data_IF_694188561179
#
_entry.id   IF_694188561179
#
_cell.length_a   1.000
_cell.length_b   1.000
_cell.length_c   1.000
_cell.angle_alpha   90.00
_cell.angle_beta   90.00
_cell.angle_gamma   90.00
#
_symmetry.space_group_name_H-M   'P 1'
#
loop_
_entity.id
_entity.type
_entity.pdbx_description
1 polymer ?
#
# COMPACT_ATOMS: atom_id res chain seq x y z
N UNK A 1 6.57 -23.89 -26.35
CA UNK A 1 7.04 -22.24 -26.47
C UNK A 1 6.93 -21.77 -25.11
N UNK A 2 8.01 -21.53 -24.55
CA UNK A 2 7.86 -20.48 -23.26
C UNK A 2 7.24 -19.51 -23.28
N UNK A 3 6.06 -19.33 -23.22
CA UNK A 3 5.34 -17.31 -22.93
C UNK A 3 6.75 -17.12 -21.85
N UNK A 4 7.74 -15.96 -22.18
CA UNK A 4 8.02 -15.10 -21.87
C UNK A 4 7.22 -13.93 -21.39
N UNK A 5 6.50 -14.02 -19.80
CA UNK A 5 5.79 -13.37 -18.73
C UNK A 5 6.91 -12.25 -18.75
N UNK A 6 6.60 -10.60 -19.23
CA UNK A 6 7.42 -9.99 -18.36
C UNK A 6 7.65 -9.82 -17.17
N UNK A 7 8.66 -9.42 -16.36
CA UNK A 7 8.83 -9.61 -15.22
C UNK A 7 8.30 -8.74 -14.47
N UNK A 8 6.91 -8.67 -14.08
CA UNK A 8 6.30 -7.53 -12.94
C UNK A 8 7.16 -6.98 -12.07
N UNK A 9 7.48 -5.80 -12.28
CA UNK A 9 8.38 -4.83 -11.75
C UNK A 9 7.42 -4.62 -10.28
N UNK A 10 7.33 -4.66 -8.60
CA UNK A 10 7.04 -4.23 -7.96
C UNK A 10 7.86 -3.02 -7.28
N UNK A 11 7.22 -1.87 -6.69
CA UNK A 11 7.65 -1.25 -5.89
C UNK A 11 6.79 -1.06 -4.76
N UNK A 12 7.91 -0.68 -3.98
CA UNK A 12 7.33 -0.13 -2.59
C UNK A 12 7.27 1.68 -2.15
N UNK A 13 6.11 2.29 -2.08
CA UNK A 13 6.21 3.66 -1.50
C UNK A 13 4.90 3.40 0.24
N UNK A 14 5.81 4.46 0.72
CA UNK A 14 4.80 4.97 2.05
C UNK A 14 4.86 6.49 1.94
N UNK A 15 3.52 7.00 1.82
CA UNK A 15 3.35 8.51 2.10
C UNK A 15 3.40 9.48 2.93
N UNK A 16 3.81 8.92 4.14
CA UNK A 16 4.63 9.95 5.23
C UNK A 16 3.22 10.98 4.93
N UNK A 17 4.03 12.51 5.07
CA UNK A 17 3.36 13.69 5.52
C UNK A 17 3.15 14.28 4.17
N UNK A 18 3.36 13.36 2.64
CA UNK A 18 3.62 14.19 1.74
C UNK A 18 2.68 14.60 1.20
N UNK A 19 2.02 15.79 0.11
CA UNK A 19 1.01 16.61 -0.48
C UNK A 19 0.53 15.35 -1.47
N UNK A 20 -0.14 15.19 -1.71
CA UNK A 20 -0.68 14.04 -2.87
C UNK A 20 -0.17 14.28 -4.30
N UNK A 21 0.36 15.68 -4.39
CA UNK A 21 0.74 15.76 -5.26
C UNK A 21 2.49 15.63 -5.51
N UNK A 22 3.27 15.32 -4.89
CA UNK A 22 4.61 14.74 -4.68
C UNK A 22 4.37 13.87 -4.76
N UNK A 23 3.42 12.98 -4.10
CA UNK A 23 3.04 11.38 -4.28
C UNK A 23 2.98 10.77 -5.87
N UNK A 24 1.64 11.92 -6.36
CA UNK A 24 2.03 11.66 -7.75
C UNK A 24 2.93 11.41 -8.81
N UNK A 25 3.85 12.94 -8.40
CA UNK A 25 5.49 12.82 -9.10
C UNK A 25 5.80 12.06 -9.00
N UNK A 26 5.99 11.38 -7.87
CA UNK A 26 6.97 10.29 -7.22
C UNK A 26 6.70 9.00 -8.17
N UNK A 27 5.34 8.94 -8.03
CA UNK A 27 4.97 7.24 -8.79
C UNK A 27 5.47 7.49 -10.28
N UNK A 28 5.27 8.88 -11.15
CA UNK A 28 5.37 9.18 -12.29
C UNK A 28 7.17 9.19 -12.93
N UNK A 29 7.64 9.51 -12.01
CA UNK A 29 8.92 9.66 -11.85
C UNK A 29 9.81 7.83 -12.27
N UNK A 30 9.18 7.17 -11.48
CA UNK A 30 8.97 5.74 -11.39
C UNK A 30 8.50 4.90 -12.39
N UNK A 31 8.04 5.34 -13.32
CA UNK A 31 6.91 4.99 -14.34
C UNK A 31 6.42 3.94 -13.37
N UNK A 32 5.61 4.38 -12.66
CA UNK A 32 4.39 3.34 -11.84
C UNK A 32 3.33 3.24 -12.45
N UNK A 33 2.55 2.79 -12.72
CA UNK A 33 1.12 2.71 -13.40
C UNK A 33 0.05 2.26 -12.59
N UNK A 34 0.27 1.74 -11.09
CA UNK A 34 -0.68 1.12 -10.45
C UNK A 34 -0.14 1.80 -9.02
N UNK A 35 -0.56 2.00 -8.45
CA UNK A 35 -0.81 1.78 -6.69
C UNK A 35 -2.07 0.71 -6.18
N UNK A 36 -1.47 -0.53 -5.45
CA UNK A 36 -1.64 -1.59 -4.53
C UNK A 36 -1.98 -0.71 -3.29
N UNK A 37 -2.59 -0.43 -2.66
CA UNK A 37 -2.76 -0.51 -1.28
C UNK A 37 -3.62 -1.56 -0.36
N UNK A 38 -2.18 -1.83 0.38
CA UNK A 38 -2.31 -2.86 1.32
C UNK A 38 -2.90 -3.04 3.04
N UNK A 39 -3.33 -1.88 2.48
CA UNK A 39 -3.55 -1.23 4.33
C UNK A 39 -4.53 -1.73 4.86
N UNK A 40 -5.34 -2.39 5.64
CA UNK A 40 -6.27 -3.44 6.26
C UNK A 40 -7.26 -2.45 6.26
N UNK A 41 -6.53 -1.30 7.08
CA UNK A 41 -8.04 0.21 7.25
C UNK A 41 -7.18 1.50 6.47
N UNK A 42 -7.36 1.40 5.16
CA UNK A 42 -7.11 2.91 4.15
C UNK A 42 -7.80 4.02 4.74
N UNK A 43 -7.98 4.42 5.83
CA UNK A 43 -8.64 5.97 6.57
C UNK A 43 -7.58 6.33 7.30
N UNK A 44 -7.68 7.79 7.07
CA UNK A 44 -6.68 8.44 8.40
C UNK A 44 -7.74 9.93 8.33
N UNK A 45 -7.47 10.48 9.66
CA UNK A 45 -8.09 11.81 9.95
C UNK A 45 -7.00 12.70 9.59
N UNK A 46 -5.51 12.59 9.64
CA UNK A 46 -4.18 13.54 9.26
C UNK A 46 -4.05 13.33 8.18
N UNK A 47 -4.46 12.44 7.38
CA UNK A 47 -4.00 11.93 6.00
C UNK A 47 -5.11 11.98 4.90
N UNK A 48 -6.39 12.78 4.91
CA UNK A 48 -7.40 12.32 4.42
C UNK A 48 -7.38 12.22 2.53
N UNK A 49 -6.32 12.70 1.83
CA UNK A 49 -5.87 12.85 0.71
C UNK A 49 -5.86 11.28 0.37
N UNK A 50 -5.17 10.57 1.10
CA UNK A 50 -4.58 9.13 1.12
C UNK A 50 -5.86 7.95 1.36
N UNK A 51 -7.01 8.24 2.17
CA UNK A 51 -7.71 7.94 2.16
C UNK A 51 -8.50 6.92 1.13
N UNK A 52 -9.25 5.87 1.33
CA UNK A 52 -9.79 5.31 -0.01
C UNK A 52 -10.79 5.71 -0.78
N UNK A 53 -11.73 6.69 0.22
CA UNK A 53 -12.54 7.98 -0.55
C UNK A 53 -12.15 8.88 -1.34
N UNK A 54 -11.25 9.12 -1.36
CA UNK A 54 -10.41 10.26 -2.30
C UNK A 54 -9.35 9.73 -3.31
N UNK A 55 -8.03 9.28 -2.72
CA UNK A 55 -7.01 8.53 -3.21
C UNK A 55 -7.31 7.61 -4.71
N UNK A 56 -8.29 7.14 -4.80
CA UNK A 56 -8.54 6.44 -6.87
C UNK A 56 -9.09 7.31 -7.38
N UNK A 57 -9.87 8.65 -7.49
CA UNK A 57 -9.99 9.62 -7.99
C UNK A 57 -8.73 10.37 -8.54
N UNK A 58 -8.53 11.13 -7.36
CA UNK A 58 -6.72 12.00 -7.64
C UNK A 58 -5.87 10.87 -8.25
N UNK A 59 -5.62 9.53 -8.73
CA UNK A 59 -4.92 8.80 -9.19
C UNK A 59 -5.46 8.88 -10.59
N UNK A 60 -6.41 8.43 -10.62
CA UNK A 60 -6.98 8.51 -11.82
C UNK A 60 -7.09 9.40 -12.89
N UNK A 61 -7.15 10.53 -12.45
CA UNK A 61 -6.79 11.54 -13.24
C UNK A 61 -5.45 12.28 -13.41
N UNK A 62 -4.19 11.71 -12.74
CA UNK A 62 -2.99 11.23 -13.13
C UNK A 62 -3.07 10.19 -14.26
N UNK A 63 -3.68 9.29 -14.52
CA UNK A 63 -3.72 8.18 -15.37
C UNK A 63 -3.38 7.22 -14.62
N UNK A 64 -3.28 7.22 -13.46
CA UNK A 64 -2.78 6.06 -12.57
C UNK A 64 -3.77 4.76 -11.99
N UNK A 65 -3.49 3.89 -11.79
CA UNK A 65 -4.61 2.41 -11.84
C UNK A 65 -4.45 2.70 -10.19
N UNK A 66 -5.34 2.28 -9.69
CA UNK A 66 -5.80 2.12 -8.11
C UNK A 66 -6.63 0.57 -7.73
N UNK A 67 -6.17 0.07 -6.71
CA UNK A 67 -6.71 -1.35 -6.54
C UNK A 67 -6.17 -1.30 -4.91
N UNK A 68 -7.25 -1.92 -3.89
CA UNK A 68 -7.31 -2.30 -2.10
C UNK A 68 -7.19 -3.69 -1.96
N UNK A 69 -6.00 -4.24 -1.72
CA UNK A 69 -5.83 -5.41 -1.13
C UNK A 69 -5.51 -5.89 -0.03
N UNK A 70 -6.71 -6.13 0.98
CA UNK A 70 -6.36 -5.99 2.42
C UNK A 70 -5.68 -7.11 3.01
N UNK A 71 -5.89 -8.17 2.23
CA UNK A 71 -5.62 -9.37 2.38
C UNK A 71 -4.08 -9.67 2.30
N UNK A 72 -3.13 -8.83 1.81
CA UNK A 72 -1.43 -8.31 1.60
C UNK A 72 -1.31 -7.79 3.35
N UNK A 73 -2.21 -6.81 3.63
CA UNK A 73 -2.11 -6.26 5.18
C UNK A 73 -1.11 -7.08 6.30
N UNK A 74 -1.14 -6.13 7.13
CA UNK A 74 -0.65 -6.16 8.74
C UNK A 74 -1.43 -6.84 9.80
N UNK A 75 -2.28 -6.62 9.36
CA UNK A 75 -3.50 -7.23 10.49
C UNK A 75 -3.44 -8.97 10.95
N UNK A 76 -2.18 -9.55 11.38
CA UNK A 76 -2.72 -10.55 11.77
C UNK A 76 -2.69 -11.01 12.64
N UNK A 77 -3.49 -12.19 12.70
CA UNK A 77 -3.70 -12.86 13.92
C UNK A 77 -2.50 -13.59 14.73
N UNK A 78 -2.46 -13.04 16.31
CA UNK A 78 -1.64 -13.47 17.13
C UNK A 78 -1.52 -14.87 17.05
N UNK A 79 -0.29 -15.69 17.04
CA UNK A 79 -0.72 -17.68 17.09
C UNK A 79 0.29 -17.20 18.47
N UNK A 80 -0.47 -18.79 19.22
CA UNK A 80 0.61 -18.93 20.44
C UNK A 80 1.91 -19.75 20.46
N UNK A 81 2.14 -20.01 19.73
CA UNK A 81 3.51 -20.59 19.19
C UNK A 81 4.35 -19.43 18.46
N UNK A 82 3.88 -18.05 18.09
CA UNK A 82 4.56 -17.15 17.57
C UNK A 82 6.22 -17.16 17.87
N UNK A 83 6.72 -17.33 17.03
CA UNK A 83 8.33 -16.94 16.49
C UNK A 83 8.83 -15.71 16.98
N UNK A 84 8.21 -14.42 17.04
CA UNK A 84 7.88 -13.34 17.24
C UNK A 84 7.58 -12.92 18.41
N UNK A 85 8.13 -13.49 19.61
CA UNK A 85 8.53 -13.35 21.23
C UNK A 85 8.88 -11.81 21.55
N UNK A 86 9.80 -11.27 21.00
CA UNK A 86 10.28 -9.98 21.07
C UNK A 86 9.16 -9.33 21.43
N UNK A 87 8.27 -9.07 20.92
CA UNK A 87 7.13 -8.03 20.86
C UNK A 87 6.16 -8.08 22.58
N UNK A 88 6.71 -6.53 22.83
CA UNK A 88 5.52 -6.74 24.66
C UNK A 88 4.22 -7.03 24.38
N UNK A 89 3.79 -6.30 23.47
CA UNK A 89 2.72 -6.45 23.19
C UNK A 89 2.56 -7.72 22.55
N UNK A 90 1.35 -8.96 23.16
CA UNK A 90 1.14 -10.27 22.69
C UNK A 90 0.15 -9.52 21.12
N UNK A 91 -0.30 -9.12 20.77
CA UNK A 91 -1.34 -8.84 19.56
C UNK A 91 -0.63 -8.55 18.50
N UNK A 92 1.08 -7.92 18.48
CA UNK A 92 1.85 -7.85 17.30
C UNK A 92 2.90 -9.17 17.12
N UNK A 93 2.48 -9.91 18.30
CA UNK A 93 3.43 -11.73 17.36
C UNK A 93 2.71 -11.86 16.81
N UNK A 94 2.45 -11.69 15.44
CA UNK A 94 2.02 -12.32 14.39
C UNK A 94 0.87 -13.05 14.56
#
# INVERSE_FOLDING_TARGET
MRKITPSLIVLTIGHSTRTLEDFIVLLQAHSATRVVDVRTMPQSRHNPQFNKASLPSSLKKAGLGYVHLPGLGWLRHTRRDSVNSGWRNASFRG
#
